data_IF_127226182427
#
_entry.id   IF_127226182427
#
_cell.length_a   1.000
_cell.length_b   1.000
_cell.length_c   1.000
_cell.angle_alpha   90.00
_cell.angle_beta   90.00
_cell.angle_gamma   90.00
#
_symmetry.space_group_name_H-M   'P 1'
#
loop_
_entity.id
_entity.type
_entity.pdbx_description
1 polymer ?
#
# COMPACT_ATOMS: atom_id res chain seq x y z
N UNK A 1 -33.95 1.70 15.47
CA UNK A 1 -34.60 1.15 16.65
C UNK A 1 -35.68 1.41 16.41
N UNK A 2 -36.79 1.71 16.27
CA UNK A 2 -38.18 1.53 15.74
C UNK A 2 -38.30 0.34 15.66
N UNK A 3 -37.97 0.13 14.44
CA UNK A 3 -37.94 -1.42 13.69
C UNK A 3 -37.81 -2.15 14.56
N UNK A 4 -36.83 -2.43 15.26
CA UNK A 4 -36.42 -3.35 16.31
C UNK A 4 -37.12 -3.73 17.24
N UNK A 5 -38.00 -2.32 17.89
CA UNK A 5 -39.33 -2.48 18.78
C UNK A 5 -40.57 -3.33 18.42
N UNK A 6 -40.87 -3.75 17.01
CA UNK A 6 -41.55 -3.91 16.16
C UNK A 6 -41.31 -5.47 15.95
N UNK A 7 -39.82 -5.87 15.91
CA UNK A 7 -39.70 -6.76 15.18
C UNK A 7 -40.09 -8.16 15.88
N UNK A 8 -40.71 -9.41 15.52
CA UNK A 8 -41.08 -10.51 15.50
C UNK A 8 -40.21 -11.96 15.16
N UNK A 9 -39.39 -11.55 13.77
CA UNK A 9 -38.77 -12.78 13.56
C UNK A 9 -37.95 -13.13 14.91
N UNK A 10 -37.02 -14.54 14.52
CA UNK A 10 -36.10 -15.21 15.34
C UNK A 10 -34.71 -14.25 15.33
N UNK A 11 -34.28 -14.08 14.26
CA UNK A 11 -33.73 -13.11 13.54
C UNK A 11 -34.22 -11.69 13.31
N UNK A 12 -33.32 -10.96 12.91
CA UNK A 12 -32.98 -9.18 11.98
C UNK A 12 -31.91 -9.30 11.17
N UNK A 13 -32.34 -8.70 10.18
CA UNK A 13 -31.50 -8.32 9.03
C UNK A 13 -31.70 -7.09 9.03
N UNK A 14 -30.36 -6.16 8.51
CA UNK A 14 -30.89 -4.46 8.02
C UNK A 14 -30.40 -4.58 6.50
N UNK A 15 -30.96 -3.98 5.94
CA UNK A 15 -30.80 -3.32 3.99
C UNK A 15 -31.26 -2.05 4.30
N UNK A 16 -29.99 -1.14 3.89
CA UNK A 16 -29.95 0.07 3.11
C UNK A 16 -31.59 0.31 2.02
N UNK A 17 -32.30 1.11 1.99
CA UNK A 17 -33.26 1.51 1.19
C UNK A 17 -32.58 1.66 -0.42
N UNK A 18 -31.27 2.04 -0.77
CA UNK A 18 -30.94 1.55 -2.12
C UNK A 18 -30.16 0.16 -2.46
N UNK A 19 -30.21 -0.41 -1.55
CA UNK A 19 -29.25 -1.72 -1.75
C UNK A 19 -30.41 -3.20 -2.04
N UNK A 20 -29.69 -3.97 -2.56
CA UNK A 20 -30.73 -5.19 -2.79
C UNK A 20 -30.02 -6.42 -2.20
N UNK A 21 -30.65 -7.83 -1.74
CA UNK A 21 -30.54 -8.79 -1.16
C UNK A 21 -30.05 -9.64 -2.74
N UNK A 22 -29.08 -11.00 -2.16
CA UNK A 22 -29.11 -11.80 -3.26
C UNK A 22 -30.59 -12.62 -3.11
N UNK A 23 -30.80 -13.29 -3.81
CA UNK A 23 -32.95 -14.00 -3.99
C UNK A 23 -32.28 -15.09 -2.78
N UNK A 24 -31.56 -15.56 -2.81
CA UNK A 24 -31.31 -16.95 -1.39
C UNK A 24 -30.66 -16.70 -0.19
N UNK A 25 -30.42 -15.30 -0.37
CA UNK A 25 -29.62 -14.46 1.02
C UNK A 25 -29.95 -15.04 2.19
N UNK A 26 -31.80 -14.65 2.42
CA UNK A 26 -31.96 -14.77 3.58
C UNK A 26 -32.01 -16.47 3.69
N UNK A 27 -32.60 -17.32 3.52
CA UNK A 27 -32.55 -18.78 3.16
C UNK A 27 -31.37 -18.98 3.93
N UNK A 28 -30.65 -18.81 3.15
CA UNK A 28 -28.83 -19.44 3.45
C UNK A 28 -28.49 -19.13 4.39
N UNK A 29 -28.71 -17.91 5.19
CA UNK A 29 -27.93 -17.19 6.30
C UNK A 29 -29.15 -17.59 7.45
N UNK A 30 -30.27 -17.61 7.24
CA UNK A 30 -30.84 -18.46 7.99
C UNK A 30 -30.69 -20.01 8.64
N UNK A 31 -29.99 -21.01 6.96
CA UNK A 31 -29.82 -22.38 7.27
C UNK A 31 -28.43 -22.12 7.96
N UNK A 32 -27.46 -21.50 7.34
CA UNK A 32 -26.11 -21.29 8.36
C UNK A 32 -26.22 -21.44 10.06
N UNK A 33 -27.20 -19.74 10.08
CA UNK A 33 -26.86 -19.24 11.56
C UNK A 33 -28.24 -20.81 12.44
N UNK A 34 -28.52 -21.52 11.85
CA UNK A 34 -29.61 -22.97 12.43
C UNK A 34 -28.50 -24.26 12.47
N UNK A 35 -27.79 -24.46 11.54
CA UNK A 35 -26.79 -25.46 11.31
C UNK A 35 -25.55 -25.12 12.34
N UNK A 36 -24.83 -23.97 12.69
CA UNK A 36 -24.33 -23.12 13.60
C UNK A 36 -24.53 -22.83 14.84
N UNK A 37 -25.44 -22.75 14.87
CA UNK A 37 -26.03 -22.24 16.13
C UNK A 37 -25.68 -20.62 16.16
N UNK A 38 -25.29 -19.78 14.97
CA UNK A 38 -24.70 -18.82 15.29
C UNK A 38 -25.93 -17.79 15.54
N UNK A 39 -25.31 -16.57 16.49
CA UNK A 39 -25.92 -15.24 16.70
C UNK A 39 -25.26 -14.27 15.94
N UNK A 40 -24.22 -14.59 15.20
CA UNK A 40 -24.48 -13.31 14.37
C UNK A 40 -24.40 -14.41 12.87
N UNK A 41 -24.46 -14.03 11.48
CA UNK A 41 -24.30 -14.35 10.03
C UNK A 41 -23.88 -13.30 9.57
N UNK A 42 -22.42 -13.46 9.00
CA UNK A 42 -22.26 -12.53 7.81
C UNK A 42 -21.86 -12.77 6.47
N UNK A 43 -22.87 -12.59 5.66
CA UNK A 43 -22.97 -12.63 4.38
C UNK A 43 -22.26 -12.11 3.20
N UNK A 44 -21.39 -12.84 2.55
CA UNK A 44 -20.92 -12.01 1.18
C UNK A 44 -21.48 -10.41 1.02
N UNK A 45 -20.60 -9.56 0.99
CA UNK A 45 -21.08 -8.01 0.29
C UNK A 45 -20.43 -7.97 -0.98
N UNK A 46 -21.07 -8.03 -2.27
CA UNK A 46 -20.29 -7.29 -3.60
C UNK A 46 -20.81 -5.43 -3.48
N UNK A 47 -19.65 -4.44 -3.88
CA UNK A 47 -20.69 -3.86 -4.22
C UNK A 47 -20.47 -3.02 -5.99
N UNK A 48 -21.78 -2.43 -5.67
CA UNK A 48 -22.30 -2.40 -7.22
C UNK A 48 -21.88 -0.78 -8.01
N UNK A 49 -22.02 -0.18 -8.75
CA UNK A 49 -21.83 1.23 -9.27
C UNK A 49 -20.22 1.47 -8.61
N UNK A 50 -19.31 1.40 -8.68
CA UNK A 50 -18.35 1.10 -8.22
C UNK A 50 -17.87 2.09 -6.41
N UNK A 51 -18.66 0.83 -5.77
CA UNK A 51 -19.01 1.32 -4.57
C UNK A 51 -18.03 0.24 -3.85
N UNK A 52 -16.91 0.44 -3.11
CA UNK A 52 -15.98 -0.36 -2.60
C UNK A 52 -16.28 -1.19 -1.43
N UNK A 53 -16.05 -2.29 -1.35
CA UNK A 53 -16.46 -3.38 -0.17
C UNK A 53 -15.42 -3.90 -0.37
N UNK A 54 -14.79 -4.36 1.58
CA UNK A 54 -13.62 -5.03 1.76
C UNK A 54 -14.23 -6.15 1.74
N UNK A 55 -12.97 -7.11 0.56
CA UNK A 55 -13.38 -8.27 0.25
C UNK A 55 -12.77 -9.22 0.99
N UNK A 56 -11.75 -8.86 2.24
CA UNK A 56 -10.52 -10.17 2.56
C UNK A 56 -11.26 -10.90 3.55
N UNK A 57 -12.71 -10.24 3.99
CA UNK A 57 -13.19 -11.34 5.34
C UNK A 57 -13.94 -12.98 3.93
N UNK A 58 -14.23 -12.17 2.98
CA UNK A 58 -14.96 -13.75 1.68
C UNK A 58 -13.87 -14.34 1.35
N UNK A 59 -13.29 -14.84 1.82
CA UNK A 59 -12.27 -16.02 1.33
C UNK A 59 -12.53 -17.59 1.53
N UNK A 60 -13.83 -17.87 2.15
CA UNK A 60 -14.15 -19.12 2.29
C UNK A 60 -15.22 -19.22 3.56
N UNK A 61 -16.32 -19.72 3.67
CA UNK A 61 -17.05 -20.27 4.70
C UNK A 61 -16.47 -20.50 5.74
N UNK A 62 -16.52 -19.79 6.93
CA UNK A 62 -15.58 -20.21 8.68
C UNK A 62 -16.53 -19.48 9.46
N UNK A 63 -15.82 -19.94 10.57
CA UNK A 63 -16.44 -19.50 12.08
C UNK A 63 -15.04 -17.77 12.09
N UNK A 64 -15.73 -16.98 12.54
CA UNK A 64 -14.63 -15.58 12.80
C UNK A 64 -15.09 -15.20 14.60
N UNK A 65 -13.97 -14.71 15.33
CA UNK A 65 -14.40 -13.66 16.50
C UNK A 65 -13.78 -12.45 16.04
N UNK A 66 -14.83 -11.13 16.50
CA UNK A 66 -14.38 -10.02 16.23
C UNK A 66 -12.72 -9.56 16.03
N UNK A 67 -11.67 -10.09 16.80
CA UNK A 67 -10.54 -9.98 16.65
C UNK A 67 -9.82 -10.62 15.64
N UNK A 68 -10.47 -11.33 14.79
CA UNK A 68 -10.22 -11.77 13.48
C UNK A 68 -9.74 -10.36 12.12
N UNK A 69 -8.50 -10.68 11.62
CA UNK A 69 -8.43 -9.68 10.99
C UNK A 69 -9.01 -9.05 10.22
N UNK A 70 -9.93 -9.79 9.66
CA UNK A 70 -10.36 -9.11 8.56
C UNK A 70 -12.08 -8.72 8.81
N UNK A 71 -13.15 -9.73 10.23
CA UNK A 71 -14.17 -8.69 10.62
C UNK A 71 -13.96 -7.06 10.38
N UNK A 72 -13.02 -6.74 11.39
CA UNK A 72 -13.29 -5.31 11.84
C UNK A 72 -13.44 -4.61 10.57
N UNK A 73 -12.84 -4.72 9.41
CA UNK A 73 -12.82 -3.91 8.07
C UNK A 73 -14.34 -3.98 7.82
N UNK A 74 -15.31 -4.82 8.40
CA UNK A 74 -16.42 -5.10 7.69
C UNK A 74 -17.58 -4.62 8.56
N UNK A 75 -17.53 -3.54 10.03
CA UNK A 75 -18.55 -3.69 10.76
C UNK A 75 -20.23 -2.80 10.62
N UNK A 76 -19.85 -3.15 9.05
CA UNK A 76 -21.42 -2.60 8.52
C UNK A 76 -23.00 -3.15 9.39
N UNK A 77 -23.93 -3.12 9.68
CA UNK A 77 -24.74 -3.60 10.31
C UNK A 77 -25.53 -4.34 9.22
N UNK A 78 -25.31 -4.89 8.20
CA UNK A 78 -26.00 -5.99 6.81
C UNK A 78 -25.26 -6.81 7.24
N UNK A 79 -25.97 -7.68 8.50
CA UNK A 79 -25.56 -8.83 9.05
C UNK A 79 -26.86 -9.60 9.30
N UNK A 80 -26.91 -10.91 9.62
CA UNK A 80 -28.07 -11.78 9.88
C UNK A 80 -27.45 -11.30 11.94
N UNK A 81 -28.70 -11.14 12.61
CA UNK A 81 -28.28 -11.06 14.10
C UNK A 81 -29.43 -11.77 14.42
N UNK A 82 -29.33 -12.40 15.56
CA UNK A 82 -30.12 -13.34 16.25
C UNK A 82 -30.98 -12.14 17.48
N UNK A 83 -32.12 -12.36 17.24
CA UNK A 83 -32.86 -11.30 18.20
C UNK A 83 -32.86 -11.42 19.78
N UNK A 84 -33.03 -12.40 19.75
CA UNK A 84 -32.22 -13.02 21.30
C UNK A 84 -31.16 -12.16 21.69
N UNK A 85 -30.40 -12.15 20.66
CA UNK A 85 -29.00 -11.52 21.24
C UNK A 85 -29.27 -10.11 21.14
N UNK A 86 -30.25 -9.00 20.62
CA UNK A 86 -30.01 -8.18 20.56
C UNK A 86 -31.18 -7.65 21.39
N UNK A 87 -31.71 -8.46 22.27
CA UNK A 87 -32.94 -7.81 23.54
C UNK A 87 -32.30 -8.25 24.49
N UNK A 88 -31.50 -9.45 24.96
CA UNK A 88 -31.16 -9.88 26.14
C UNK A 88 -29.65 -8.15 26.37
N UNK A 89 -29.11 -7.71 25.55
CA UNK A 89 -28.12 -7.15 25.37
C UNK A 89 -28.41 -5.79 24.99
N UNK A 90 -29.93 -5.60 24.84
CA UNK A 90 -30.40 -3.83 24.86
C UNK A 90 -29.99 -3.20 23.72
N UNK A 91 -29.45 -3.93 22.33
CA UNK A 91 -28.48 -3.41 21.67
C UNK A 91 -29.42 -2.67 20.50
N UNK A 92 -29.27 -1.32 20.60
CA UNK A 92 -29.64 -0.13 20.27
C UNK A 92 -28.36 0.95 19.52
N UNK A 93 -29.11 1.70 18.15
CA UNK A 93 -27.89 2.28 17.97
C UNK A 93 -28.25 3.64 18.24
N UNK A 94 -27.34 4.30 18.53
CA UNK A 94 -27.20 5.80 18.89
C UNK A 94 -27.60 6.48 17.92
N UNK A 95 -28.76 7.35 17.74
CA UNK A 95 -29.37 8.37 17.31
C UNK A 95 -28.50 9.78 17.07
N UNK A 96 -28.06 10.24 17.46
CA UNK A 96 -27.24 11.96 17.81
C UNK A 96 -25.90 11.04 17.01
N UNK A 97 -25.48 10.04 16.44
CA UNK A 97 -24.26 9.44 15.32
C UNK A 97 -24.96 9.63 13.98
N UNK A 98 -24.18 11.15 13.24
CA UNK A 98 -24.05 11.26 12.26
C UNK A 98 -23.52 10.35 10.92
N UNK A 99 -22.72 9.59 12.01
CA UNK A 99 -21.57 9.25 10.54
C UNK A 99 -21.00 7.60 11.86
N UNK A 100 -21.20 6.36 11.19
CA UNK A 100 -20.93 5.09 11.80
C UNK A 100 -21.73 5.02 12.76
N UNK A 101 -22.95 5.12 13.20
CA UNK A 101 -24.23 4.69 14.28
C UNK A 101 -24.38 3.54 14.19
N UNK A 102 -23.81 2.70 12.89
CA UNK A 102 -24.10 1.25 12.96
C UNK A 102 -23.08 0.74 13.73
N UNK A 103 -21.62 1.16 13.78
CA UNK A 103 -20.73 0.40 14.47
C UNK A 103 -20.68 0.02 15.90
N UNK A 104 -21.24 0.92 16.89
CA UNK A 104 -21.41 0.44 18.18
C UNK A 104 -22.43 -0.86 18.60
N UNK A 105 -23.15 -0.55 17.86
CA UNK A 105 -24.39 -2.23 17.29
C UNK A 105 -23.89 -3.26 17.51
N UNK A 106 -23.36 -3.57 16.15
CA UNK A 106 -22.41 -3.96 15.30
C UNK A 106 -21.23 -5.01 16.29
N UNK A 107 -20.19 -3.68 16.90
CA UNK A 107 -19.11 -4.63 17.78
C UNK A 107 -19.74 -5.27 18.55
N UNK A 108 -20.42 -4.33 19.59
CA UNK A 108 -21.11 -5.06 20.64
C UNK A 108 -21.88 -6.86 20.28
N UNK A 109 -22.48 -6.54 19.47
CA UNK A 109 -23.42 -7.96 18.76
C UNK A 109 -22.27 -8.83 18.93
N UNK A 110 -21.35 -8.56 17.86
CA UNK A 110 -20.42 -9.24 17.72
C UNK A 110 -19.53 -9.83 18.86
N UNK A 111 -18.88 -8.35 20.04
CA UNK A 111 -19.09 -9.25 21.26
C UNK A 111 -19.46 -10.20 22.29
N UNK A 112 -20.26 -9.82 22.37
CA UNK A 112 -21.72 -11.05 23.39
C UNK A 112 -22.13 -11.64 22.19
N UNK A 113 -21.81 -12.27 20.97
CA UNK A 113 -21.91 -13.17 20.18
C UNK A 113 -21.56 -14.70 20.53
N UNK A 114 -22.10 -15.85 20.65
CA UNK A 114 -21.36 -16.96 21.12
C UNK A 114 -20.70 -17.34 19.99
N UNK A 115 -21.04 -16.98 18.29
CA UNK A 115 -20.56 -17.74 17.09
C UNK A 115 -20.87 -16.60 16.35
N UNK A 116 -20.08 -16.66 15.66
CA UNK A 116 -19.84 -15.16 14.18
C UNK A 116 -19.49 -16.62 13.10
N UNK A 117 -20.83 -16.99 12.12
CA UNK A 117 -20.07 -17.46 10.93
C UNK A 117 -20.51 -16.37 9.94
N UNK A 118 -19.46 -16.88 8.74
CA UNK A 118 -19.59 -15.94 7.27
C UNK A 118 -19.77 -17.33 6.03
N UNK A 119 -20.52 -16.71 5.48
CA UNK A 119 -20.90 -17.19 4.49
C UNK A 119 -20.26 -16.11 3.18
N UNK A 120 -19.47 -17.14 2.19
CA UNK A 120 -18.01 -16.35 1.03
C UNK A 120 -18.73 -17.31 -0.46
N UNK A 121 -19.47 -18.70 -0.49
CA UNK A 121 -20.22 -18.94 -1.55
C UNK A 121 -21.32 -18.69 -1.79
N UNK A 122 -21.99 -17.60 -1.45
CA UNK A 122 -22.73 -16.97 -1.94
C UNK A 122 -22.97 -15.69 -2.09
N UNK A 123 -23.26 -15.11 -2.75
CA UNK A 123 -23.28 -12.74 -2.88
C UNK A 123 -24.90 -12.86 -1.89
N UNK A 124 -24.61 -12.56 -0.48
CA UNK A 124 -26.08 -11.96 -0.34
C UNK A 124 -26.16 -10.76 -0.09
N UNK A 125 -25.35 -9.69 -0.41
CA UNK A 125 -25.47 -8.10 -0.06
C UNK A 125 -25.38 -7.69 -1.66
N UNK A 126 -25.77 -6.76 -2.20
CA UNK A 126 -25.38 -5.91 -3.26
C UNK A 126 -25.31 -3.85 -2.57
N UNK A 127 -24.19 -3.77 -2.16
CA UNK A 127 -24.23 -2.57 -1.51
C UNK A 127 -23.83 -1.38 -2.68
N UNK A 128 -24.95 -0.75 -2.97
CA UNK A 128 -25.05 0.10 -4.33
C UNK A 128 -24.65 1.61 -4.37
N UNK A 129 -23.69 2.17 -4.95
CA UNK A 129 -22.87 3.23 -4.98
C UNK A 129 -24.40 4.90 -5.57
N UNK A 130 -25.24 5.20 -4.90
CA UNK A 130 -25.59 6.38 -5.43
C UNK A 130 -24.77 7.38 -6.26
N UNK A 131 -25.34 7.95 -7.14
CA UNK A 131 -25.48 8.80 -7.99
C UNK A 131 -25.10 10.40 -7.39
N UNK A 132 -25.80 10.19 -6.88
CA UNK A 132 -26.54 11.73 -6.31
C UNK A 132 -25.66 11.83 -4.42
N UNK A 133 -24.40 12.08 -3.89
CA UNK A 133 -23.85 12.02 -3.34
C UNK A 133 -24.02 13.16 -1.63
N UNK A 134 -25.85 12.52 -1.61
CA UNK A 134 -27.06 13.00 -0.87
C UNK A 134 -26.50 12.12 0.72
N UNK A 135 -25.80 11.43 0.78
CA UNK A 135 -25.61 10.51 2.45
C UNK A 135 -25.11 11.47 3.27
N UNK A 136 -25.77 11.35 4.37
CA UNK A 136 -25.52 12.29 5.55
C UNK A 136 -24.09 12.01 5.86
N UNK A 137 -23.01 11.00 5.75
CA UNK A 137 -21.81 10.62 6.30
C UNK A 137 -20.76 10.91 5.52
N UNK A 138 -21.40 11.48 3.91
CA UNK A 138 -20.48 12.41 3.35
C UNK A 138 -20.46 13.93 3.66
N UNK A 139 -21.41 14.59 4.03
CA UNK A 139 -21.72 15.91 4.75
C UNK A 139 -21.07 16.11 5.99
N UNK A 140 -20.97 15.61 7.05
CA UNK A 140 -20.18 15.54 8.18
C UNK A 140 -18.50 16.14 7.88
N UNK A 141 -18.45 16.72 8.62
CA UNK A 141 -17.34 17.86 8.87
C UNK A 141 -16.26 16.84 9.56
N UNK A 142 -14.89 17.61 10.12
CA UNK A 142 -14.25 16.59 10.43
C UNK A 142 -13.97 16.45 12.25
N UNK A 143 -14.71 17.49 12.78
CA UNK A 143 -14.72 17.53 14.21
C UNK A 143 -16.03 16.54 14.17
N UNK A 144 -17.04 16.58 13.40
CA UNK A 144 -18.21 15.69 13.41
C UNK A 144 -17.32 13.93 13.83
N UNK A 145 -17.00 13.78 12.58
CA UNK A 145 -16.38 12.57 12.84
C UNK A 145 -14.92 12.18 13.67
N UNK A 146 -14.46 12.92 13.78
CA UNK A 146 -13.48 12.61 15.30
C UNK A 146 -14.53 12.23 16.08
N UNK A 147 -15.36 12.85 16.33
CA UNK A 147 -16.58 12.61 17.57
C UNK A 147 -16.98 11.49 17.46
N UNK A 148 -17.68 11.26 16.74
CA UNK A 148 -17.99 9.88 16.19
C UNK A 148 -16.97 8.00 16.36
N UNK A 149 -15.96 8.57 15.97
CA UNK A 149 -14.44 7.82 15.83
C UNK A 149 -14.27 7.94 17.41
N UNK A 150 -14.27 8.93 18.57
CA UNK A 150 -14.05 8.96 19.72
C UNK A 150 -15.01 8.02 20.19
N UNK A 151 -16.06 8.07 19.77
CA UNK A 151 -17.12 7.56 20.94
C UNK A 151 -17.74 5.75 20.69
N UNK A 152 -17.12 5.69 18.89
CA UNK A 152 -17.06 4.22 18.70
C UNK A 152 -15.73 3.58 19.18
N UNK A 153 -14.53 3.94 19.56
CA UNK A 153 -13.50 3.53 20.36
C UNK A 153 -13.48 3.55 21.39
N UNK A 154 -14.23 4.45 22.08
CA UNK A 154 -14.79 4.47 24.06
C UNK A 154 -15.90 3.50 23.91
N UNK A 155 -16.33 3.12 23.37
CA UNK A 155 -17.39 1.95 23.39
C UNK A 155 -16.98 0.43 23.15
N UNK A 156 -16.02 0.69 22.24
CA UNK A 156 -15.07 -0.65 21.68
C UNK A 156 -14.24 -0.85 23.18
N UNK A 157 -13.66 0.22 23.58
CA UNK A 157 -12.93 -0.27 24.79
C UNK A 157 -13.51 -0.26 26.19
N UNK A 158 -14.70 -0.24 26.53
CA UNK A 158 -15.41 -0.59 27.59
C UNK A 158 -15.97 -2.35 27.46
N UNK A 159 -16.21 -2.57 26.06
CA UNK A 159 -15.99 -4.58 25.84
C UNK A 159 -15.04 -4.77 25.55
N UNK A 160 -14.11 -4.69 25.53
CA UNK A 160 -13.02 -5.18 25.51
C UNK A 160 -11.56 -4.61 26.12
N UNK A 161 -11.02 -5.64 26.99
CA UNK A 161 -9.69 -5.04 27.57
C UNK A 161 -8.94 -4.72 26.91
N UNK A 162 -8.09 -3.61 27.48
CA UNK A 162 -6.49 -3.71 26.80
C UNK A 162 -5.96 -5.00 26.32
N UNK A 163 -5.08 -5.06 25.04
CA UNK A 163 -4.41 -6.10 25.07
C UNK A 163 -4.57 -6.46 23.20
N UNK A 164 -4.19 -7.46 22.86
CA UNK A 164 -3.88 -8.00 21.54
C UNK A 164 -5.56 -8.14 20.30
N UNK A 165 -6.50 -8.74 21.31
CA UNK A 165 -7.85 -8.49 21.10
C UNK A 165 -8.45 -7.16 20.31
N UNK A 166 -7.98 -6.20 21.36
CA UNK A 166 -8.78 -4.73 21.21
C UNK A 166 -7.98 -4.34 20.02
N UNK A 167 -6.63 -4.60 19.77
CA UNK A 167 -5.91 -3.93 19.27
C UNK A 167 -6.38 -4.23 17.84
N UNK A 168 -6.67 -5.75 17.44
CA UNK A 168 -6.67 -5.98 16.48
C UNK A 168 -8.05 -5.82 15.68
N UNK A 169 -8.98 -5.07 16.53
CA UNK A 169 -10.27 -4.30 16.34
C UNK A 169 -9.99 -2.55 16.01
N UNK A 170 -9.14 -1.89 16.74
CA UNK A 170 -8.69 -0.66 16.48
C UNK A 170 -7.55 -0.95 15.32
N UNK A 171 -6.99 -1.80 14.99
CA UNK A 171 -5.95 -1.44 13.79
C UNK A 171 -7.02 -1.10 12.14
N UNK A 172 -8.30 -1.19 12.40
CA UNK A 172 -9.56 -0.75 11.04
C UNK A 172 -8.95 0.71 11.72
N UNK A 173 -9.75 1.29 13.02
CA UNK A 173 -9.96 2.57 13.45
C UNK A 173 -9.07 3.45 13.06
N UNK A 174 -7.29 3.18 13.68
CA UNK A 174 -6.22 3.86 12.85
C UNK A 174 -6.36 3.85 11.14
N UNK A 175 -6.27 2.37 10.77
CA UNK A 175 -5.66 2.78 9.23
C UNK A 175 -6.86 3.13 8.84
N UNK A 176 -8.16 3.44 8.89
CA UNK A 176 -8.72 4.26 7.60
C UNK A 176 -10.14 4.86 8.54
N UNK A 177 -10.74 5.14 10.26
CA UNK A 177 -11.13 6.32 10.26
C UNK A 177 -10.38 7.38 10.81
N UNK A 178 -9.45 7.10 11.73
CA UNK A 178 -8.26 8.11 12.14
C UNK A 178 -7.51 8.85 10.92
N UNK A 179 -7.25 7.74 9.89
CA UNK A 179 -6.43 8.56 8.72
C UNK A 179 -7.15 9.22 7.85
N UNK A 180 -8.20 9.22 7.83
CA UNK A 180 -9.33 10.23 7.35
C UNK A 180 -9.06 11.65 7.76
N UNK A 181 -9.09 11.71 8.57
CA UNK A 181 -8.96 12.87 9.66
C UNK A 181 -7.70 14.08 9.23
N UNK A 182 -6.80 13.04 8.85
CA UNK A 182 -5.41 13.51 8.25
C UNK A 182 -4.57 13.47 6.87
N UNK A 183 -5.68 13.98 6.26
CA UNK A 183 -5.78 13.69 4.49
C UNK A 183 -5.69 14.84 3.96
N UNK A 184 -5.28 15.06 2.66
CA UNK A 184 -5.35 15.60 1.69
C UNK A 184 -6.41 17.58 1.90
N UNK A 185 -7.11 17.37 2.60
CA UNK A 185 -8.20 18.42 3.14
C UNK A 185 -7.90 18.55 4.66
N UNK A 186 -7.02 18.04 5.42
CA UNK A 186 -7.02 19.16 6.38
C UNK A 186 -5.43 19.81 6.95
N UNK A 187 -5.08 20.30 5.82
CA UNK A 187 -4.15 21.45 5.81
C UNK A 187 -5.17 23.21 4.98
N UNK A 188 -6.37 22.37 4.82
CA UNK A 188 -7.21 23.61 4.00
C UNK A 188 -8.66 24.04 5.02
N UNK A 189 -8.56 23.01 6.46
CA UNK A 189 -9.08 23.83 7.48
C UNK A 189 -8.40 25.00 8.08
N UNK A 190 -8.94 25.80 8.76
CA UNK A 190 -8.80 26.81 9.82
C UNK A 190 -7.73 26.34 10.45
N UNK A 191 -7.54 27.39 11.29
CA UNK A 191 -5.90 26.93 12.40
C UNK A 191 -6.74 26.23 13.92
N UNK A 192 -8.00 26.58 14.03
CA UNK A 192 -8.59 26.14 15.26
C UNK A 192 -9.26 24.96 15.27
N UNK A 193 -9.70 24.50 13.74
CA UNK A 193 -10.47 23.33 13.70
C UNK A 193 -9.02 21.90 13.48
N UNK A 194 -7.46 22.73 13.11
CA UNK A 194 -6.37 21.79 12.75
C UNK A 194 -6.24 21.38 13.79
N UNK A 195 -6.40 22.32 14.95
CA UNK A 195 -5.90 22.20 16.50
C UNK A 195 -6.66 21.17 16.88
N UNK A 196 -8.09 21.29 16.91
CA UNK A 196 -8.80 20.51 17.94
C UNK A 196 -8.85 18.64 17.22
N UNK A 197 -8.81 18.77 16.25
CA UNK A 197 -8.49 17.38 15.45
C UNK A 197 -7.44 17.19 15.59
N UNK A 198 -6.29 18.25 15.84
CA UNK A 198 -4.75 17.07 16.40
C UNK A 198 -4.80 16.56 17.95
N UNK A 199 -5.66 17.68 18.68
CA UNK A 199 -5.70 17.16 19.91
C UNK A 199 -6.59 15.68 20.49
N UNK A 200 -7.95 16.14 19.46
CA UNK A 200 -8.81 14.47 19.79
C UNK A 200 -7.99 13.60 19.07
N UNK A 201 -7.27 13.63 17.99
CA UNK A 201 -6.65 12.39 16.97
C UNK A 201 -5.64 11.70 18.26
N UNK A 202 -4.59 12.56 19.09
CA UNK A 202 -3.48 13.16 19.94
C UNK A 202 -3.97 12.39 20.86
N UNK A 203 -4.84 12.58 21.38
CA UNK A 203 -5.82 11.74 22.57
C UNK A 203 -6.61 10.35 22.13
N UNK A 204 -6.60 10.11 21.19
CA UNK A 204 -6.76 8.45 20.61
C UNK A 204 -5.69 7.78 20.72
N UNK A 205 -4.87 8.52 20.15
CA UNK A 205 -3.22 7.55 19.84
C UNK A 205 -2.47 7.57 21.04
N UNK A 206 -2.63 8.15 22.32
CA UNK A 206 -2.29 8.48 23.59
C UNK A 206 -2.94 7.11 24.31
N UNK A 207 -4.97 6.87 24.01
CA UNK A 207 -4.97 5.70 24.93
C UNK A 207 -4.94 4.58 24.29
N UNK A 208 -4.65 4.69 23.02
CA UNK A 208 -5.23 3.36 22.07
C UNK A 208 -3.86 3.00 21.01
N UNK A 209 -3.20 3.81 21.06
CA UNK A 209 -1.92 3.11 19.89
C UNK A 209 -1.07 2.44 20.75
N UNK A 210 -0.86 1.38 20.66
CA UNK A 210 0.30 0.28 21.12
C UNK A 210 1.47 0.57 20.60
N UNK A 211 2.47 -0.01 20.98
CA UNK A 211 3.53 -0.31 20.14
C UNK A 211 3.25 -1.42 18.95
N UNK A 212 3.04 -2.32 19.36
CA UNK A 212 2.30 -3.14 18.16
C UNK A 212 1.32 -2.67 17.14
N UNK A 213 0.30 -2.02 17.65
CA UNK A 213 -0.44 -1.09 16.46
C UNK A 213 0.09 0.14 15.65
N UNK A 214 1.23 0.40 16.16
CA UNK A 214 2.29 1.70 16.11
C UNK A 214 3.21 0.79 14.83
N UNK A 215 3.91 -0.27 15.60
CA UNK A 215 5.10 -0.92 14.57
C UNK A 215 4.29 -1.37 13.05
N UNK A 216 3.20 -1.50 13.30
CA UNK A 216 2.07 -2.55 12.31
C UNK A 216 2.05 -1.67 10.94
N UNK A 217 1.58 -0.31 11.87
CA UNK A 217 1.10 0.85 10.80
C UNK A 217 2.44 1.81 9.74
N UNK A 218 1.78 1.51 8.88
CA UNK A 218 3.26 1.92 8.01
C UNK A 218 3.16 3.50 8.50
N UNK A 219 4.89 3.54 8.03
CA UNK A 219 5.29 5.10 8.23
C UNK A 219 4.98 5.96 8.47
N UNK A 220 4.03 6.98 6.88
CA UNK A 220 3.15 7.93 6.76
C UNK A 220 2.00 7.68 7.80
N UNK A 221 1.82 6.93 8.02
CA UNK A 221 0.26 7.18 9.07
C UNK A 221 0.62 7.55 10.34
N UNK A 222 1.83 6.89 10.84
CA UNK A 222 2.61 6.47 11.90
C UNK A 222 3.03 7.82 12.11
N UNK A 223 3.97 8.55 11.44
CA UNK A 223 4.19 9.93 11.28
C UNK A 223 3.35 10.60 11.67
N UNK A 224 2.03 10.97 10.40
CA UNK A 224 1.00 11.89 11.05
C UNK A 224 0.29 11.83 12.37
N UNK A 225 0.24 10.71 13.22
CA UNK A 225 -0.25 10.16 14.04
C UNK A 225 0.61 10.66 15.32
N UNK A 226 2.00 10.68 15.00
CA UNK A 226 3.00 11.33 16.50
C UNK A 226 2.78 12.70 16.53
N UNK A 227 2.97 13.05 15.27
CA UNK A 227 2.94 15.00 14.93
C UNK A 227 1.31 15.54 15.72
N UNK A 228 0.52 14.83 15.31
CA UNK A 228 -1.00 14.85 15.96
C UNK A 228 -1.01 15.00 17.50
N UNK A 229 -0.19 13.91 18.19
CA UNK A 229 -0.23 13.47 19.31
C UNK A 229 0.70 14.61 20.30
N UNK A 230 1.67 14.82 19.62
CA UNK A 230 2.80 16.07 20.13
C UNK A 230 2.24 17.17 19.80
N UNK A 231 1.31 17.51 19.33
CA UNK A 231 0.60 18.77 18.66
C UNK A 231 1.23 19.69 17.67
N UNK A 232 2.22 19.17 17.29
CA UNK A 232 2.95 19.63 15.81
C UNK A 232 2.06 19.85 14.92
N UNK A 233 1.31 20.82 14.67
CA UNK A 233 0.06 20.81 13.94
C UNK A 233 0.76 21.33 12.43
N UNK A 234 1.57 22.32 12.70
CA UNK A 234 2.46 22.70 11.25
C UNK A 234 3.15 21.90 10.77
N UNK A 235 4.09 20.94 11.55
CA UNK A 235 4.68 20.06 10.82
C UNK A 235 3.60 18.77 10.21
N UNK A 236 2.65 18.66 10.54
CA UNK A 236 1.61 17.67 10.34
C UNK A 236 0.85 18.16 8.66
N UNK A 237 0.54 19.82 9.02
CA UNK A 237 0.24 20.42 7.74
C UNK A 237 0.99 20.48 6.93
N UNK A 238 2.64 20.23 6.82
CA UNK A 238 3.80 20.61 6.10
C UNK A 238 3.83 19.24 5.38
N UNK A 239 3.76 17.88 6.33
CA UNK A 239 4.00 16.50 5.72
C UNK A 239 2.88 16.38 4.82
N UNK A 240 1.87 16.67 4.94
CA UNK A 240 0.26 16.24 4.08
C UNK A 240 0.03 17.05 3.25
N UNK A 241 1.10 18.86 2.94
CA UNK A 241 0.94 19.82 1.26
C UNK A 241 1.96 19.12 1.13
N UNK A 242 3.06 19.40 1.73
CA UNK A 242 4.87 18.61 0.81
C UNK A 242 4.45 16.86 0.10
N UNK A 243 4.17 16.31 0.81
CA UNK A 243 3.65 15.09 0.20
C UNK A 243 2.66 14.93 -0.65
N UNK A 244 1.49 15.92 -1.15
CA UNK A 244 0.45 16.30 -1.67
C UNK A 244 1.22 16.70 -2.82
N UNK A 245 2.29 17.74 -3.15
CA UNK A 245 2.57 18.54 -4.07
C UNK A 245 3.71 17.79 -4.49
N UNK A 246 4.28 17.00 -3.99
CA UNK A 246 6.05 16.20 -4.56
C UNK A 246 5.98 15.10 -4.33
N UNK A 247 5.00 14.35 -3.60
CA UNK A 247 5.09 12.63 -3.49
C UNK A 247 6.15 12.71 -2.08
N UNK A 248 5.83 11.66 -1.79
CA UNK A 248 6.33 11.15 -0.51
C UNK A 248 7.82 11.52 -0.11
N UNK A 249 8.49 11.64 1.09
CA UNK A 249 9.84 12.16 0.96
C UNK A 249 11.33 11.19 0.90
N UNK A 250 12.15 11.53 0.86
CA UNK A 250 13.50 10.66 0.36
C UNK A 250 13.26 10.02 2.05
N UNK A 251 14.09 8.72 1.57
CA UNK A 251 14.75 7.71 2.88
C UNK A 251 15.84 8.39 3.52
N UNK A 252 16.15 8.56 4.35
CA UNK A 252 17.47 8.44 5.20
C UNK A 252 17.56 7.03 5.51
N UNK A 253 18.57 6.47 5.25
CA UNK A 253 19.43 5.64 5.38
C UNK A 253 20.58 5.44 6.47
N UNK A 254 20.79 4.30 7.19
CA UNK A 254 21.47 4.74 8.26
C UNK A 254 21.53 3.16 9.09
N UNK A 255 22.74 2.61 8.10
CA UNK A 255 22.88 1.60 8.18
C UNK A 255 21.75 0.40 7.98
N UNK A 256 21.49 -0.43 8.95
CA UNK A 256 20.64 -1.14 8.23
C UNK A 256 19.15 -0.48 8.82
N UNK A 257 19.22 0.50 9.31
CA UNK A 257 17.86 1.28 9.61
C UNK A 257 17.60 1.93 8.52
N UNK A 258 16.06 2.93 8.08
CA UNK A 258 15.70 3.69 7.22
C UNK A 258 14.36 4.16 7.96
N UNK A 259 14.50 6.05 7.72
CA UNK A 259 13.83 6.57 8.09
C UNK A 259 12.85 7.78 7.14
N UNK A 260 11.84 7.94 6.96
CA UNK A 260 11.01 9.05 6.24
C UNK A 260 11.20 10.19 6.54
N UNK A 261 12.00 10.78 5.57
CA UNK A 261 12.19 12.43 5.99
C UNK A 261 11.42 13.54 6.37
N UNK A 262 9.71 12.97 6.69
CA UNK A 262 8.87 14.03 7.20
C UNK A 262 9.28 14.94 7.92
N UNK A 263 8.95 16.17 8.28
CA UNK A 263 8.78 17.44 8.47
C UNK A 263 8.76 16.65 10.43
N UNK A 264 9.62 17.26 11.32
CA UNK A 264 10.14 16.88 12.53
C UNK A 264 10.67 15.84 12.48
N UNK A 265 11.37 15.43 11.76
CA UNK A 265 12.38 14.34 11.55
C UNK A 265 13.40 14.81 12.54
N UNK A 266 13.75 14.17 13.63
CA UNK A 266 15.45 14.65 14.32
C UNK A 266 14.73 16.13 14.99
N UNK A 267 13.66 16.95 14.68
CA UNK A 267 13.15 18.17 14.97
C UNK A 267 12.87 17.79 16.84
N UNK A 268 14.13 18.79 17.43
CA UNK A 268 14.10 18.58 18.96
C UNK A 268 13.27 19.43 19.54
N UNK A 269 12.86 20.07 18.52
CA UNK A 269 11.43 20.85 19.30
C UNK A 269 10.29 20.27 18.95
N UNK A 270 10.12 19.64 18.30
CA UNK A 270 8.84 18.42 17.73
C UNK A 270 9.29 17.44 18.83
N UNK A 271 10.40 16.69 19.20
CA UNK A 271 10.37 15.62 20.20
C UNK A 271 9.62 14.43 19.84
N UNK A 272 9.86 14.45 18.48
CA UNK A 272 8.55 12.76 18.24
C UNK A 272 9.98 12.01 18.09
N UNK A 273 9.68 10.86 18.87
CA UNK A 273 10.48 9.45 18.68
C UNK A 273 11.02 9.24 17.08
N UNK A 274 12.37 8.97 16.58
CA UNK A 274 12.37 8.50 15.25
C UNK A 274 11.86 6.86 15.04
N UNK A 275 11.66 6.34 16.39
CA UNK A 275 10.62 5.29 15.87
C UNK A 275 9.53 4.88 14.87
N UNK A 276 8.76 6.93 15.15
CA UNK A 276 7.72 7.30 14.23
C UNK A 276 7.95 6.73 12.81
N UNK A 277 8.88 7.40 12.61
CA UNK A 277 9.96 7.84 11.39
C UNK A 277 10.55 6.48 10.45
N UNK A 278 10.68 5.66 11.39
CA UNK A 278 11.55 4.81 10.99
C UNK A 278 10.63 3.42 10.14
N UNK A 279 11.54 2.27 8.93
CA UNK A 279 10.28 1.81 8.01
C UNK A 279 10.84 0.22 8.77
N UNK A 280 9.58 -0.11 9.80
CA UNK A 280 9.62 -1.52 10.59
C UNK A 280 8.81 -2.45 9.90
N UNK A 281 9.60 -2.81 8.34
CA UNK A 281 8.48 -4.38 8.01
C UNK A 281 7.45 -3.57 6.76
N UNK A 282 7.07 -2.56 6.30
CA UNK A 282 6.70 -2.51 5.45
C UNK A 282 7.32 -2.52 4.39
N UNK A 283 6.58 -2.75 3.19
CA UNK A 283 7.00 -2.67 1.63
C UNK A 283 6.87 -0.85 1.14
N UNK A 284 8.50 -0.74 0.69
CA UNK A 284 8.61 0.74 0.26
C UNK A 284 9.02 0.81 -1.14
N UNK A 285 8.54 -0.14 -1.69
CA UNK A 285 8.85 -0.49 -3.35
C UNK A 285 8.62 0.61 -4.17
N UNK A 286 7.03 0.92 -3.85
CA UNK A 286 6.58 1.79 -4.76
C UNK A 286 7.24 3.58 -4.52
N UNK A 287 7.83 3.80 -3.07
CA UNK A 287 8.05 5.03 -2.93
C UNK A 287 9.25 4.89 -3.78
N UNK A 288 10.03 4.34 -3.56
CA UNK A 288 11.60 3.57 -4.05
C UNK A 288 11.69 4.12 -5.89
N UNK A 289 10.68 3.34 -6.39
CA UNK A 289 10.57 3.69 -7.69
C UNK A 289 9.56 5.14 -8.24
N UNK A 290 9.11 5.49 -7.15
CA UNK A 290 8.69 7.27 -8.07
C UNK A 290 9.70 8.32 -7.26
N UNK A 291 10.77 7.73 -6.24
CA UNK A 291 12.04 8.42 -6.03
C UNK A 291 12.98 8.43 -7.20
N UNK A 292 12.88 7.56 -7.63
CA UNK A 292 14.06 6.58 -8.81
C UNK A 292 13.88 7.32 -10.09
N UNK A 293 14.44 8.44 -10.87
CA UNK A 293 14.53 9.12 -12.06
C UNK A 293 15.53 9.24 -12.83
N UNK A 294 15.67 8.74 -14.09
CA UNK A 294 16.83 8.77 -14.84
C UNK A 294 17.12 10.26 -15.26
N UNK A 295 18.32 10.92 -14.88
CA UNK A 295 18.58 12.26 -15.75
C UNK A 295 19.61 12.10 -16.93
N UNK A 296 20.41 11.17 -17.09
CA UNK A 296 20.77 10.55 -18.29
C UNK A 296 21.81 9.68 -18.53
N UNK A 297 21.73 9.19 -19.61
CA UNK A 297 22.54 8.07 -19.86
C UNK A 297 23.46 8.01 -21.50
N UNK A 298 24.57 7.60 -21.16
CA UNK A 298 25.72 7.92 -21.98
C UNK A 298 26.86 6.80 -22.31
N UNK A 299 27.41 7.08 -23.47
CA UNK A 299 28.66 6.02 -23.60
C UNK A 299 29.88 6.63 -23.37
N UNK A 300 30.64 6.28 -22.73
CA UNK A 300 31.91 6.37 -22.38
C UNK A 300 33.22 5.91 -22.65
N UNK A 301 33.65 6.25 -23.69
CA UNK A 301 34.63 4.80 -24.12
C UNK A 301 36.56 5.20 -24.04
N UNK A 302 37.09 3.95 -23.07
CA UNK A 302 38.80 4.74 -22.86
C UNK A 302 39.56 3.18 -23.74
N UNK A 303 39.96 3.93 -24.70
CA UNK A 303 40.78 2.90 -25.69
C UNK A 303 39.56 1.79 -26.19
N UNK A 304 40.20 0.58 -25.96
CA UNK A 304 39.12 -0.62 -26.50
C UNK A 304 38.33 -0.67 -25.65
N UNK A 305 38.17 -0.11 -23.77
CA UNK A 305 36.84 -0.60 -23.12
C UNK A 305 35.81 0.61 -23.49
N UNK A 306 34.44 -0.31 -23.71
CA UNK A 306 33.27 0.80 -23.46
C UNK A 306 32.34 0.87 -22.02
N UNK A 307 31.85 1.88 -21.72
CA UNK A 307 30.88 2.01 -20.58
C UNK A 307 29.94 2.43 -21.19
N UNK A 308 28.67 2.00 -20.46
CA UNK A 308 27.03 2.81 -20.51
C UNK A 308 27.34 3.51 -18.73
N UNK A 309 27.45 4.59 -19.17
CA UNK A 309 27.11 5.85 -18.17
C UNK A 309 25.81 6.32 -17.56
N UNK A 310 25.50 6.05 -16.26
CA UNK A 310 23.80 6.08 -16.34
C UNK A 310 23.71 7.17 -15.06
N UNK A 311 22.99 8.29 -14.93
CA UNK A 311 22.79 9.31 -13.80
C UNK A 311 21.80 9.12 -13.57
N UNK A 312 21.20 8.37 -12.29
CA UNK A 312 20.31 8.58 -11.60
C UNK A 312 19.86 9.63 -10.25
N UNK A 313 18.78 10.04 -10.34
CA UNK A 313 18.09 10.96 -9.21
C UNK A 313 17.31 9.69 -8.33
N UNK A 314 17.72 9.32 -7.24
CA UNK A 314 16.87 8.94 -6.38
C UNK A 314 16.20 9.23 -4.69
N UNK A 315 15.57 8.90 -4.39
CA UNK A 315 14.52 9.26 -2.91
C UNK A 315 14.96 8.34 -2.10
N UNK A 316 16.35 8.16 -2.08
CA UNK A 316 17.42 8.01 -0.64
C UNK A 316 18.31 8.82 -0.17
N UNK A 317 18.85 8.89 0.94
CA UNK A 317 20.26 9.39 1.47
C UNK A 317 20.55 8.97 2.37
N UNK A 318 21.72 9.41 2.94
CA UNK A 318 22.79 9.20 4.35
C UNK A 318 23.63 8.25 3.46
N UNK A 319 23.42 6.38 4.67
CA UNK A 319 24.24 5.78 3.63
C UNK A 319 23.81 4.93 2.54
N UNK A 320 24.29 5.48 1.65
CA UNK A 320 24.23 4.79 -0.14
C UNK A 320 25.37 3.56 -0.41
N UNK A 321 25.89 2.80 0.88
CA UNK A 321 27.09 1.77 0.04
C UNK A 321 26.22 0.75 -0.62
N UNK A 322 25.28 0.20 0.11
CA UNK A 322 24.36 -1.17 -0.38
C UNK A 322 24.19 -0.65 -2.06
N UNK A 323 24.50 0.42 -2.45
CA UNK A 323 23.41 0.80 -4.19
C UNK A 323 24.26 0.27 -4.81
N UNK A 324 23.61 -0.97 -6.07
CA UNK A 324 24.48 -0.73 -6.94
C UNK A 324 23.62 -0.59 -8.08
N UNK A 325 24.00 -0.39 -9.22
CA UNK A 325 23.25 0.17 -10.89
C UNK A 325 24.15 -1.53 -11.35
N UNK A 326 23.35 -2.25 -12.09
CA UNK A 326 23.86 -3.29 -13.18
C UNK A 326 22.74 -3.36 -14.17
N UNK A 327 23.45 -4.01 -14.83
CA UNK A 327 22.80 -5.14 -16.14
C UNK A 327 22.45 -6.07 -15.81
N UNK A 328 21.08 -6.01 -15.56
CA UNK A 328 20.39 -7.08 -15.64
C UNK A 328 19.47 -7.86 -16.43
N UNK A 329 19.65 -9.56 -16.00
CA UNK A 329 18.95 -10.57 -17.21
C UNK A 329 17.28 -10.72 -16.87
N UNK A 330 16.42 -10.94 -17.82
CA UNK A 330 15.46 -11.05 -17.58
C UNK A 330 14.43 -10.38 -17.52
N UNK A 331 12.98 -10.39 -17.77
CA UNK A 331 11.94 -9.29 -17.57
C UNK A 331 12.14 -9.28 -16.08
N UNK A 332 11.42 -8.18 -15.28
CA UNK A 332 10.77 -8.21 -13.97
C UNK A 332 9.52 -8.77 -13.95
N UNK A 333 9.23 -9.31 -12.94
CA UNK A 333 7.79 -10.37 -12.47
C UNK A 333 6.94 -9.23 -12.68
N UNK A 334 5.71 -9.88 -12.58
CA UNK A 334 4.48 -9.39 -12.96
C UNK A 334 3.97 -8.49 -11.68
N UNK A 335 4.25 -8.72 -10.40
CA UNK A 335 4.25 -8.59 -9.08
C UNK A 335 5.01 -6.69 -9.15
N UNK A 336 6.08 -6.99 -9.71
CA UNK A 336 6.75 -5.65 -9.64
C UNK A 336 5.69 -4.20 -10.87
N UNK A 337 5.29 -4.91 -11.36
CA UNK A 337 4.33 -3.91 -12.34
C UNK A 337 4.04 -2.64 -12.31
N UNK A 338 2.64 -3.07 -10.62
CA UNK A 338 2.07 -2.00 -10.16
C UNK A 338 2.98 -0.87 -9.50
N UNK A 339 3.82 -1.56 -8.33
CA UNK A 339 4.55 -0.95 -7.10
C UNK A 339 5.86 0.08 -8.16
N UNK A 340 6.31 -0.71 -9.80
CA UNK A 340 7.21 -0.57 -10.04
C UNK A 340 8.31 -0.72 -9.78
N UNK A 341 8.84 -1.19 -8.77
CA UNK A 341 10.16 -2.00 -7.88
C UNK A 341 9.44 -3.43 -7.20
N UNK A 342 10.09 -3.71 -6.64
CA UNK A 342 10.02 -5.27 -5.95
C UNK A 342 11.03 -5.20 -4.87
N UNK A 343 10.56 -5.55 -4.01
CA UNK A 343 11.24 -6.48 -2.83
C UNK A 343 11.43 -7.71 -2.55
N UNK A 344 13.14 -7.79 -2.89
CA UNK A 344 13.46 -9.56 -3.13
C UNK A 344 13.38 -10.38 -2.08
N UNK A 345 13.43 -11.34 -2.03
CA UNK A 345 13.73 -12.17 -1.41
C UNK A 345 15.01 -12.49 -0.28
N UNK A 346 14.62 -12.96 0.78
CA UNK A 346 16.24 -12.48 1.94
C UNK A 346 17.23 -13.05 1.18
N UNK A 347 17.29 -14.29 0.63
CA UNK A 347 18.46 -15.05 -0.26
C UNK A 347 18.69 -14.46 -1.82
N UNK A 348 17.89 -14.17 -2.13
CA UNK A 348 18.04 -13.33 -3.36
C UNK A 348 19.51 -13.02 -3.65
N UNK A 349 20.31 -13.92 -4.85
CA UNK A 349 21.68 -13.32 -5.21
C UNK A 349 21.39 -11.48 -5.80
N UNK A 350 22.34 -11.20 -5.27
CA UNK A 350 22.72 -9.81 -5.18
C UNK A 350 23.76 -9.49 -6.52
N UNK A 351 23.56 -8.32 -7.21
CA UNK A 351 24.63 -8.46 -8.39
C UNK A 351 25.43 -8.01 -7.57
N UNK A 352 26.90 -8.34 -8.26
CA UNK A 352 28.14 -7.21 -8.13
C UNK A 352 28.41 -6.34 -8.30
N UNK A 353 28.84 -5.31 -8.11
CA UNK A 353 28.91 -4.00 -8.44
C UNK A 353 29.95 -4.28 -9.76
N UNK A 354 29.88 -3.78 -10.92
CA UNK A 354 30.53 -3.69 -11.88
C UNK A 354 31.20 -2.23 -12.70
N UNK A 355 32.50 -1.92 -12.34
CA UNK A 355 32.58 -0.43 -12.06
C UNK A 355 32.56 0.56 -11.36
N UNK A 356 32.41 1.70 -11.57
CA UNK A 356 32.51 2.47 -10.44
C UNK A 356 30.80 3.39 -10.35
N UNK A 357 30.56 3.25 -9.13
CA UNK A 357 29.53 4.45 -8.73
C UNK A 357 30.01 5.49 -7.73
N UNK A 358 29.22 6.72 -7.95
CA UNK A 358 29.59 7.69 -6.95
C UNK A 358 28.15 8.21 -6.89
N UNK A 359 27.98 8.81 -5.51
CA UNK A 359 26.76 9.51 -5.06
C UNK A 359 26.91 10.80 -4.34
N UNK A 360 26.54 11.95 -4.87
CA UNK A 360 26.26 13.29 -4.92
C UNK A 360 24.74 13.55 -3.89
N UNK A 361 24.79 14.46 -3.07
CA UNK A 361 23.44 15.26 -2.78
C UNK A 361 22.73 15.89 -3.61
N UNK A 362 21.50 15.76 -4.16
CA UNK A 362 20.63 16.34 -5.53
C UNK A 362 20.39 17.69 -4.37
N UNK A 363 20.00 17.98 -5.38
CA UNK A 363 19.41 20.09 -5.07
C UNK A 363 18.15 19.61 -4.63
N UNK A 364 17.33 18.84 -5.02
CA UNK A 364 15.76 18.67 -4.29
C UNK A 364 15.37 17.82 -3.49
N UNK A 365 16.81 17.49 -3.05
CA UNK A 365 17.03 16.77 -1.97
C UNK A 365 17.36 15.28 -2.59
N UNK A 366 17.63 14.24 -1.79
CA UNK A 366 18.20 12.79 -2.33
C UNK A 366 19.31 13.01 -2.59
N UNK A 367 19.53 11.51 -3.27
CA UNK A 367 21.41 11.34 -3.70
C UNK A 367 20.95 10.98 -5.26
N UNK A 368 21.96 11.72 -6.06
CA UNK A 368 21.98 11.51 -7.27
C UNK A 368 23.24 10.21 -7.28
N UNK A 369 23.29 9.22 -8.12
CA UNK A 369 23.82 8.23 -8.24
C UNK A 369 24.30 7.83 -10.07
N UNK A 370 25.71 8.00 -10.03
CA UNK A 370 26.12 7.98 -11.30
C UNK A 370 26.67 7.10 -11.36
N UNK A 371 26.67 5.49 -12.17
CA UNK A 371 27.38 4.75 -12.30
C UNK A 371 27.98 4.34 -13.89
N UNK A 372 29.31 4.15 -13.69
CA UNK A 372 30.06 3.68 -14.95
C UNK A 372 29.76 2.17 -15.31
N UNK A 373 29.42 1.78 -15.85
CA UNK A 373 29.24 -0.06 -15.86
C UNK A 373 30.01 -0.16 -17.51
N UNK A 374 31.43 -1.33 -16.95
CA UNK A 374 31.78 -1.75 -18.28
C UNK A 374 30.91 -2.34 -18.55
N UNK A 375 30.80 -2.78 -20.48
CA UNK A 375 30.21 -3.20 -21.39
C UNK A 375 30.92 -3.96 -22.21
N UNK A 376 30.61 -5.80 -22.38
CA UNK A 376 31.20 -6.74 -22.83
C UNK A 376 30.98 -6.61 -24.54
N UNK A 377 31.68 -7.28 -24.82
CA UNK A 377 31.36 -7.21 -27.00
C UNK A 377 31.10 -8.54 -26.57
N UNK A 378 29.53 -8.88 -26.34
CA UNK A 378 28.57 -9.90 -26.42
C UNK A 378 27.60 -9.73 -26.88
N UNK A 379 26.53 -10.55 -27.27
CA UNK A 379 25.10 -10.53 -27.74
C UNK A 379 24.26 -10.70 -27.11
N UNK A 380 23.98 -9.49 -26.32
CA UNK A 380 23.23 -9.13 -24.77
C UNK A 380 21.56 -8.44 -25.23
N UNK A 381 20.64 -8.56 -24.31
CA UNK A 381 19.45 -7.40 -24.03
C UNK A 381 19.45 -6.99 -22.64
N UNK A 382 19.95 -6.39 -22.15
CA UNK A 382 19.73 -6.11 -20.42
C UNK A 382 19.10 -4.92 -20.54
N UNK A 383 17.97 -4.88 -18.98
CA UNK A 383 17.91 -3.87 -18.55
C UNK A 383 18.39 -3.28 -17.52
N UNK A 384 18.93 -1.80 -16.92
CA UNK A 384 19.65 -1.06 -16.30
C UNK A 384 18.26 -1.31 -15.27
N UNK A 385 18.74 -1.61 -13.62
CA UNK A 385 17.93 -1.82 -12.54
C UNK A 385 18.99 -1.82 -11.40
N UNK A 386 18.71 -0.47 -10.45
CA UNK A 386 19.05 0.03 -9.14
C UNK A 386 18.61 -1.24 -8.26
N UNK A 387 19.88 -1.39 -7.05
CA UNK A 387 19.90 -2.43 -6.31
C UNK A 387 19.76 -1.44 -4.92
N UNK A 388 19.06 -1.92 -3.83
CA UNK A 388 19.47 -0.95 -2.57
C UNK A 388 18.85 -1.67 -1.43
N UNK A 389 19.28 -1.65 -0.10
CA UNK A 389 18.63 -2.31 0.77
C UNK A 389 18.31 -0.92 1.22
N UNK A 390 17.14 -1.59 2.13
CA UNK A 390 16.12 -0.23 2.75
C UNK A 390 15.47 -0.97 4.08
N UNK A 391 15.64 -0.44 5.41
CA UNK A 391 15.48 -1.39 6.17
C UNK A 391 15.32 -3.05 6.51
N UNK A 392 16.86 -3.36 6.46
CA UNK A 392 17.30 -4.66 6.10
C UNK A 392 16.63 -5.49 5.04
N UNK A 393 16.10 -5.17 4.57
CA UNK A 393 15.45 -5.44 2.99
C UNK A 393 15.87 -4.87 1.42
N UNK A 394 16.10 -5.74 0.91
CA UNK A 394 16.78 -5.35 -1.09
C UNK A 394 15.93 -5.14 -1.66
N UNK A 395 15.62 -4.19 -2.17
CA UNK A 395 15.32 -3.83 -3.30
C UNK A 395 15.60 -3.68 -4.86
N UNK A 396 14.65 -4.00 -5.46
CA UNK A 396 15.39 -3.96 -6.94
C UNK A 396 14.46 -3.19 -7.75
N UNK A 397 15.16 -1.60 -8.48
CA UNK A 397 14.23 -1.21 -9.44
C UNK A 397 14.48 -1.18 -10.76
N UNK A 398 13.52 -1.41 -11.45
CA UNK A 398 14.17 -0.62 -12.72
C UNK A 398 14.04 0.41 -13.23
N UNK A 399 15.44 0.92 -13.85
CA UNK A 399 15.15 2.41 -14.22
C UNK A 399 14.28 2.50 -15.72
N UNK A 400 13.81 3.70 -15.18
CA UNK A 400 12.43 3.88 -16.31
C UNK A 400 13.05 5.23 -16.97
N UNK A 401 12.46 5.39 -18.44
CA UNK A 401 13.85 6.27 -19.08
C UNK A 401 12.64 7.92 -19.56
N UNK A 402 11.45 7.99 -19.00
CA UNK A 402 10.16 8.41 -19.11
C UNK A 402 10.37 10.34 -19.66
N UNK A 403 10.76 9.43 -20.65
CA UNK A 403 11.33 10.27 -22.26
C UNK A 403 12.15 10.93 -22.64
N UNK A 404 13.09 10.56 -21.55
CA UNK A 404 14.71 11.37 -21.48
C UNK A 404 15.12 10.74 -23.15
N UNK A 405 16.33 11.33 -23.68
CA UNK A 405 17.06 11.13 -25.00
C UNK A 405 17.79 9.86 -24.51
N UNK A 406 17.80 9.13 -25.29
CA UNK A 406 18.69 7.93 -25.32
C UNK A 406 20.03 8.46 -26.11
N UNK A 407 21.43 7.84 -25.48
CA UNK A 407 22.54 7.86 -26.53
C UNK A 407 22.31 7.66 -27.33
N UNK A 408 22.89 7.72 -28.75
CA UNK A 408 23.30 7.05 -30.17
C UNK A 408 23.39 5.95 -30.09
N UNK A 409 23.01 5.36 -31.04
CA UNK A 409 24.05 3.82 -31.01
C UNK A 409 25.18 3.82 -31.71
N UNK A 410 26.24 3.54 -30.91
CA UNK A 410 27.59 2.81 -31.24
C UNK A 410 28.28 1.71 -31.54
N UNK A 411 29.21 2.49 -33.13
CA UNK A 411 30.08 1.01 -33.22
C UNK A 411 31.45 1.07 -32.12
N UNK A 412 31.31 -0.07 -31.69
CA UNK A 412 32.56 -0.24 -30.56
C UNK A 412 33.78 -1.76 -31.11
N UNK A 413 34.89 -0.96 -31.08
CA UNK A 413 35.50 -2.23 -31.49
C UNK A 413 36.27 -2.31 -33.17
N UNK A 414 37.55 -2.57 -33.53
CA UNK A 414 38.03 -2.75 -34.56
C UNK A 414 38.25 -4.01 -35.02
N UNK A 415 39.00 -5.02 -34.75
CA UNK A 415 38.58 -6.43 -35.58
C UNK A 415 37.19 -7.46 -35.19
N UNK A 416 36.45 -7.37 -34.41
CA UNK A 416 35.04 -7.75 -33.74
C UNK A 416 34.00 -6.82 -33.45
N UNK A 417 33.67 -5.99 -34.53
CA UNK A 417 33.20 -4.32 -34.36
C UNK A 417 31.74 -5.18 -33.95
N UNK A 418 31.08 -4.40 -32.50
CA UNK A 418 29.91 -4.63 -32.44
C UNK A 418 29.20 -3.04 -32.38
N UNK A 419 28.00 -3.16 -32.08
CA UNK A 419 26.54 -2.33 -32.20
C UNK A 419 26.44 -2.10 -30.43
N UNK A 420 26.15 -0.79 -29.92
CA UNK A 420 26.25 -0.66 -28.59
C UNK A 420 24.81 -0.12 -28.94
N UNK A 421 23.29 -0.22 -28.04
CA UNK A 421 22.61 0.92 -28.14
C UNK A 421 21.48 1.21 -26.78
N UNK A 422 20.76 2.22 -26.32
CA UNK A 422 20.37 2.20 -25.32
C UNK A 422 18.60 2.78 -25.91
N UNK A 423 17.82 1.33 -25.50
CA UNK A 423 16.73 1.57 -26.16
C UNK A 423 15.79 1.64 -24.85
N UNK A 424 14.24 2.30 -24.68
CA UNK A 424 13.39 2.15 -24.32
C UNK A 424 12.83 1.26 -24.45
N UNK A 425 12.17 0.13 -23.41
CA UNK A 425 11.19 -0.90 -23.82
C UNK A 425 9.60 -0.50 -23.44
N UNK A 426 8.54 -1.88 -23.88
CA UNK A 426 7.29 -1.26 -24.25
C UNK A 426 6.44 -1.11 -22.64
N UNK A 427 7.24 -1.37 -21.61
CA UNK A 427 7.43 -1.08 -20.64
C UNK A 427 7.82 0.47 -19.89
N UNK A 428 8.68 1.64 -20.79
CA UNK A 428 9.33 2.25 -20.06
C UNK A 428 10.53 2.26 -19.52
N UNK A 429 11.39 1.10 -19.59
CA UNK A 429 12.08 1.06 -18.83
C UNK A 429 13.37 0.79 -19.92
N UNK A 430 15.16 0.94 -19.40
CA UNK A 430 16.29 1.58 -20.02
C UNK A 430 16.44 -0.21 -20.24
N UNK A 431 17.03 -0.58 -21.54
CA UNK A 431 17.65 -1.44 -22.16
C UNK A 431 18.61 -1.20 -22.63
N UNK A 432 19.59 -1.67 -22.34
CA UNK A 432 21.29 -1.69 -23.56
C UNK A 432 21.33 -3.12 -24.35
N UNK A 433 21.23 -3.33 -25.28
CA UNK A 433 21.96 -3.80 -26.04
C UNK A 433 22.99 -3.87 -26.98
N UNK A 434 24.05 -5.12 -26.72
CA UNK A 434 25.42 -5.11 -27.54
C UNK A 434 25.14 -6.17 -28.71
N UNK A 435 25.40 -6.49 -29.65
CA UNK A 435 25.45 -7.11 -30.82
C UNK A 435 26.45 -7.26 -31.91
N UNK A 436 27.05 -8.22 -32.15
CA UNK A 436 28.22 -8.21 -33.58
C UNK A 436 27.24 -7.42 -34.34
N UNK A 437 28.24 -6.49 -35.64
CA UNK A 437 28.01 -5.65 -36.56
C UNK A 437 27.98 -6.58 -37.73
N UNK A 438 28.66 -8.04 -37.65
CA UNK A 438 28.99 -9.02 -38.68
C UNK A 438 28.51 -10.43 -38.22
N UNK A 439 26.84 -10.84 -38.36
CA UNK A 439 26.87 -12.21 -38.19
C UNK A 439 27.72 -12.96 -38.49
N UNK A 440 28.38 -14.13 -37.68
CA UNK A 440 28.88 -15.33 -37.98
C UNK A 440 27.71 -15.99 -38.77
N UNK A 441 28.83 -16.20 -39.82
CA UNK A 441 28.27 -17.38 -41.00
C UNK A 441 27.18 -18.42 -40.30
N UNK A 442 26.12 -18.52 -40.56
CA UNK A 442 25.33 -19.52 -39.88
C UNK A 442 26.08 -20.74 -40.66
N UNK A 443 26.40 -21.24 -39.83
CA UNK A 443 26.73 -23.00 -40.02
C UNK A 443 26.01 -23.90 -40.86
N UNK A 444 26.38 -24.29 -41.77
CA UNK A 444 25.30 -25.17 -42.25
C UNK A 444 23.70 -26.12 -42.11
N UNK A 445 24.35 -26.41 -40.67
CA UNK A 445 23.05 -26.82 -39.61
C UNK A 445 21.86 -26.00 -39.60
N UNK A 446 22.22 -24.70 -39.90
CA UNK A 446 21.29 -24.08 -39.49
C UNK A 446 20.38 -23.47 -40.91
N UNK A 447 20.60 -23.67 -41.67
CA UNK A 447 20.06 -23.65 -42.80
C UNK A 447 18.86 -24.84 -43.24
N UNK A 448 19.65 -25.85 -42.68
CA UNK A 448 19.05 -27.28 -42.87
C UNK A 448 17.15 -27.37 -41.54
N UNK A 449 17.46 -26.39 -40.68
CA UNK A 449 16.61 -26.12 -39.66
C UNK A 449 15.51 -25.52 -40.17
N UNK A 450 15.72 -24.36 -41.30
CA UNK A 450 14.66 -23.34 -41.93
C UNK A 450 14.31 -24.32 -42.87
N UNK A 451 14.51 -25.04 -44.03
CA UNK A 451 14.17 -26.14 -44.49
C UNK A 451 13.15 -27.29 -43.92
N UNK A 452 13.36 -27.92 -43.07
CA UNK A 452 12.89 -28.54 -42.09
C UNK A 452 11.23 -28.66 -41.53
N UNK A 453 11.36 -26.93 -41.29
CA UNK A 453 10.21 -26.29 -40.30
C UNK A 453 9.22 -26.26 -41.15
N UNK A 454 9.50 -25.80 -42.42
CA UNK A 454 8.23 -26.03 -44.03
C UNK A 454 7.55 -27.01 -44.27
N UNK A 455 8.29 -28.06 -43.71
CA UNK A 455 7.43 -29.69 -44.27
C UNK A 455 6.79 -30.29 -43.39
N UNK A 456 6.30 -29.81 -42.38
CA UNK A 456 5.03 -29.85 -41.34
C UNK A 456 3.59 -29.16 -41.31
N UNK A 457 3.46 -28.32 -42.43
CA UNK A 457 2.20 -28.03 -43.24
C UNK A 457 2.01 -28.13 -44.54
N UNK A 458 0.83 -29.39 -44.48
CA UNK A 458 0.23 -30.11 -45.06
C UNK A 458 -1.13 -30.58 -44.85
#
# INVERSE_FOLDING_TARGET
>A
NRALDLATGRFVYFIGSDDHLGEEALERMVACADANESDVVVGKMVGTNGRYVHQKLYTGNRDVTLDDAELPFTLANTKLFRRELVEKHGLRFPEDMPVGSDQPFTIEACVRARKISVISDYTCYYAVKRGDASNITYRADHLARLRCVERIMRHTAALIPAGPRRDAVFKRHFAWELTKLLQKDFPTLDADTRRQVCAGVGALVKDYFTDALRDATGVKRRVRFGLARSGAVEELTRAIAEENEHGAPPFVLDGDRAFAAYPGFRDAAVGLDERYYEVLGETVAGRLSAGTRLESADWEQHGTELSCVVRLRTGITGDTSSAVIALAQGAMPQSADKPGARKLPKDAPRPQRSGTLTAEAAADGGTLLTARIPLARTRTKRGVRLYVDVAGSSYEIPVRTEGQPMPLARRWGTADPHRVAATTNTKGRLVIMTAPLREPKSGVGARLRRTLSRSKRK
#
